data_IF_806133538122
#
_entry.id   IF_806133538122
#
_cell.length_a   1.000
_cell.length_b   1.000
_cell.length_c   1.000
_cell.angle_alpha   90.00
_cell.angle_beta   90.00
_cell.angle_gamma   90.00
#
_symmetry.space_group_name_H-M   'P 1'
#
loop_
_entity.id
_entity.type
_entity.pdbx_description
1 polymer ?
#
# COMPACT_ATOMS: atom_id res chain seq x y z
N UNK A 1 -1.40 -15.78 18.84
CA UNK A 1 -1.95 -16.27 17.95
C UNK A 1 -2.10 -15.12 17.36
N UNK A 2 -2.04 -15.62 15.37
CA UNK A 2 -2.21 -14.37 14.77
C UNK A 2 -3.69 -14.07 14.46
N UNK A 3 -3.97 -12.50 14.89
CA UNK A 3 -5.58 -12.10 14.66
C UNK A 3 -6.11 -11.95 13.58
N UNK A 4 -7.36 -12.03 13.20
CA UNK A 4 -8.04 -11.89 12.17
C UNK A 4 -7.47 -10.34 11.20
N UNK A 5 -6.79 -9.46 11.48
CA UNK A 5 -6.37 -8.29 10.67
C UNK A 5 -5.40 -9.11 9.89
N UNK A 6 -4.43 -9.99 10.61
CA UNK A 6 -3.11 -10.07 10.60
C UNK A 6 -3.10 -11.63 9.14
N UNK A 7 -4.26 -12.58 9.57
CA UNK A 7 -4.78 -13.48 8.69
C UNK A 7 -5.35 -12.64 7.22
N UNK A 8 -5.81 -11.66 7.02
CA UNK A 8 -6.03 -11.12 6.34
C UNK A 8 -5.05 -10.49 5.21
N UNK A 9 -4.51 -9.69 6.05
CA UNK A 9 -3.18 -8.94 5.09
C UNK A 9 -2.33 -10.10 4.66
N UNK A 10 -2.29 -10.86 5.34
CA UNK A 10 -0.94 -12.33 4.32
C UNK A 10 -1.98 -12.91 3.32
N UNK A 11 -2.94 -13.27 3.52
CA UNK A 11 -4.11 -13.74 2.23
C UNK A 11 -4.18 -12.72 1.33
N UNK A 12 -3.91 -11.43 1.46
CA UNK A 12 -4.46 -10.54 0.15
C UNK A 12 -3.03 -10.32 -0.40
N UNK A 13 -1.94 -10.00 0.35
CA UNK A 13 -0.57 -9.90 0.01
C UNK A 13 -0.20 -10.85 -1.19
N UNK A 14 -0.36 -12.23 -0.61
CA UNK A 14 0.22 -13.08 -1.43
C UNK A 14 -0.63 -14.63 -1.90
N UNK A 15 -1.98 -14.26 -1.33
CA UNK A 15 -2.62 -15.35 -2.26
C UNK A 15 -3.38 -15.15 -3.32
N UNK A 16 -2.98 -16.01 -4.49
CA UNK A 16 -3.25 -16.48 -5.53
C UNK A 16 -2.93 -17.65 -5.18
N UNK A 17 -4.09 -18.69 -5.73
CA UNK A 17 -4.01 -20.59 -5.49
C UNK A 17 -2.89 -20.99 -5.28
N UNK A 18 -2.44 -21.38 -4.38
CA UNK A 18 -0.83 -21.72 -3.66
C UNK A 18 -0.57 -21.73 -2.81
N UNK A 19 -0.04 -22.78 -1.63
CA UNK A 19 0.74 -23.15 -0.49
C UNK A 19 1.74 -21.61 -0.58
N UNK A 20 1.38 -21.44 0.35
CA UNK A 20 2.39 -19.60 0.77
C UNK A 20 3.60 -20.38 1.57
N UNK A 21 5.28 -20.77 1.55
CA UNK A 21 5.80 -21.04 2.10
C UNK A 21 6.03 -20.80 3.96
N UNK A 22 5.74 -21.22 5.15
CA UNK A 22 5.81 -20.92 6.21
C UNK A 22 6.96 -19.79 6.54
N UNK A 23 8.20 -20.04 5.54
CA UNK A 23 9.68 -19.20 5.71
C UNK A 23 9.38 -17.75 5.54
N UNK A 24 8.09 -17.47 4.53
CA UNK A 24 7.72 -16.20 3.92
C UNK A 24 6.49 -15.79 5.18
N UNK A 25 6.31 -16.23 5.86
CA UNK A 25 5.36 -16.07 6.62
C UNK A 25 5.85 -15.41 7.65
N UNK A 26 7.00 -15.82 8.21
CA UNK A 26 8.09 -15.45 9.17
C UNK A 26 8.42 -14.40 8.76
N UNK A 27 9.26 -13.94 8.54
CA UNK A 27 9.59 -12.48 7.83
C UNK A 27 8.75 -11.62 7.55
N UNK A 28 7.71 -11.91 6.96
CA UNK A 28 6.45 -10.64 7.15
C UNK A 28 5.96 -10.41 8.13
N UNK A 29 5.62 -11.37 9.38
CA UNK A 29 5.10 -11.20 10.76
C UNK A 29 6.26 -10.60 11.53
N UNK A 30 7.31 -10.44 10.98
CA UNK A 30 8.51 -9.43 11.94
C UNK A 30 8.77 -8.18 11.39
N UNK A 31 7.74 -7.81 10.32
CA UNK A 31 7.84 -6.00 9.94
C UNK A 31 7.07 -5.03 10.90
N UNK A 32 7.51 -4.49 11.16
CA UNK A 32 7.08 -3.14 11.51
C UNK A 32 5.80 -2.82 11.08
N UNK A 33 4.59 -2.01 11.00
CA UNK A 33 3.35 -1.69 10.30
C UNK A 33 4.00 -0.49 9.52
N UNK A 34 5.01 0.18 10.39
CA UNK A 34 5.97 1.38 8.92
C UNK A 34 5.88 0.68 8.28
N UNK A 35 6.87 -0.23 8.43
CA UNK A 35 7.77 -0.96 6.84
C UNK A 35 6.60 -2.03 6.12
N UNK A 36 5.65 -2.10 6.58
CA UNK A 36 4.57 -2.71 5.64
C UNK A 36 3.97 -1.48 4.92
N UNK A 37 4.18 -0.16 5.43
CA UNK A 37 3.54 0.93 4.38
C UNK A 37 3.76 1.23 3.51
N UNK A 38 5.55 0.91 3.93
CA UNK A 38 6.54 1.41 3.01
C UNK A 38 6.53 0.84 1.86
N UNK A 39 6.23 -0.66 2.32
CA UNK A 39 6.77 -1.87 1.18
C UNK A 39 4.57 -1.40 -0.08
N UNK A 40 3.69 -1.37 0.70
CA UNK A 40 2.64 -0.83 -0.50
C UNK A 40 2.68 0.20 -1.26
N UNK A 41 3.23 0.94 -0.60
CA UNK A 41 3.65 1.96 -1.52
C UNK A 41 4.86 1.82 -2.70
N UNK A 42 5.83 0.85 -2.26
CA UNK A 42 6.72 0.35 -3.39
C UNK A 42 6.34 -0.58 -3.91
N UNK A 43 5.10 -1.55 -3.85
CA UNK A 43 4.55 -2.06 -4.27
C UNK A 43 3.33 -1.44 -5.67
N UNK A 44 2.86 -0.11 -5.48
CA UNK A 44 1.85 0.91 -6.39
C UNK A 44 3.32 1.13 -7.46
N UNK A 45 4.50 1.60 -6.95
CA UNK A 45 5.45 1.97 -8.19
C UNK A 45 5.88 1.07 -8.57
N UNK A 46 5.57 -0.20 -8.54
CA UNK A 46 6.28 -1.20 -9.22
C UNK A 46 5.44 -1.44 -10.35
N UNK A 47 4.04 -1.73 -9.79
CA UNK A 47 2.88 -1.76 -10.48
C UNK A 47 2.61 -0.88 -11.31
N UNK A 48 2.34 0.42 -11.30
CA UNK A 48 2.53 1.68 -12.15
C UNK A 48 3.84 1.23 -13.16
N UNK A 49 4.93 1.20 -13.01
CA UNK A 49 5.87 0.82 -14.32
C UNK A 49 5.81 -0.19 -14.87
N UNK A 50 4.97 -1.48 -14.13
CA UNK A 50 4.15 -2.29 -15.14
C UNK A 50 3.70 -2.51 -15.70
N UNK A 51 2.54 -1.16 -15.80
CA UNK A 51 1.11 -0.76 -16.47
C UNK A 51 0.06 -1.98 -15.77
N UNK A 52 0.08 -2.04 -14.41
CA UNK A 52 -0.79 -3.29 -13.94
C UNK A 52 -1.66 -2.74 -13.10
N UNK A 53 -2.48 -2.31 -14.04
CA UNK A 53 -3.66 -1.31 -13.54
C UNK A 53 -4.67 -1.72 -12.40
N UNK A 54 -4.78 -3.32 -12.50
CA UNK A 54 -5.51 -4.10 -11.33
C UNK A 54 -5.02 -4.21 -10.23
N UNK A 55 -3.51 -4.24 -9.97
CA UNK A 55 -2.93 -4.18 -8.81
C UNK A 55 -2.80 -2.89 -8.29
N UNK A 56 -2.67 -1.94 -9.01
CA UNK A 56 -2.46 -0.11 -8.75
C UNK A 56 -3.85 0.17 -7.90
N UNK A 57 -4.77 -0.13 -8.67
CA UNK A 57 -6.22 -0.05 -7.88
C UNK A 57 -6.47 -0.77 -6.35
N UNK A 58 -6.13 -1.92 -6.27
CA UNK A 58 -6.25 -2.78 -5.37
C UNK A 58 -5.28 -2.13 -4.25
N UNK A 59 -4.21 -1.84 -4.69
CA UNK A 59 -3.15 -1.01 -3.45
C UNK A 59 -3.81 -0.07 -3.03
N UNK A 60 -4.62 1.00 -3.69
CA UNK A 60 -4.93 2.14 -2.94
C UNK A 60 -6.54 1.90 -2.62
N UNK A 61 -6.81 1.08 -2.24
CA UNK A 61 -7.90 0.89 -1.73
C UNK A 61 -7.52 0.24 -0.58
N UNK A 62 -6.57 -0.56 -0.72
CA UNK A 62 -5.75 -1.08 0.80
C UNK A 62 -5.52 -0.09 1.68
N UNK A 63 -4.69 0.98 1.05
CA UNK A 63 -4.24 1.72 1.87
C UNK A 63 -5.36 2.95 2.36
N UNK A 64 -6.30 2.95 1.08
CA UNK A 64 -7.53 3.86 1.76
C UNK A 64 -7.96 3.00 2.71
N UNK A 65 -8.37 1.75 3.30
CA UNK A 65 -8.79 1.16 4.10
C UNK A 65 -7.83 0.80 5.37
N UNK A 66 -6.42 1.36 5.42
CA UNK A 66 -5.79 1.28 6.33
C UNK A 66 -5.88 2.67 7.22
N UNK A 67 -6.09 3.55 6.42
CA UNK A 67 -6.40 5.00 7.33
C UNK A 67 -6.60 4.82 8.89
N UNK A 68 -6.22 5.99 9.49
CA UNK A 68 -6.77 5.96 10.97
C UNK A 68 -7.56 7.40 10.73
N UNK A 69 -9.13 7.23 10.97
CA UNK A 69 -10.16 8.15 10.76
C UNK A 69 -10.16 9.00 12.50
N UNK A 70 -9.65 8.56 13.23
CA UNK A 70 -9.48 9.28 14.61
C UNK A 70 -8.78 10.25 14.15
N UNK A 71 -7.64 10.95 13.46
CA UNK A 71 -7.21 11.85 13.08
C UNK A 71 -7.58 12.57 11.44
N UNK A 72 -8.80 13.00 11.64
CA UNK A 72 -9.42 12.97 10.48
C UNK A 72 -9.45 14.19 10.02
N UNK A 73 -8.77 14.82 9.75
CA UNK A 73 -8.15 16.15 8.99
C UNK A 73 -7.35 15.73 8.08
N UNK A 74 -5.83 14.43 8.66
CA UNK A 74 -4.79 14.17 7.93
C UNK A 74 -5.89 12.74 7.13
N UNK A 75 -6.34 12.06 7.27
CA UNK A 75 -6.88 11.05 6.54
C UNK A 75 -7.60 11.21 5.59
N UNK A 76 -8.84 12.50 6.24
CA UNK A 76 -9.53 13.16 5.17
C UNK A 76 -8.66 13.50 3.06
N UNK A 77 -7.41 14.08 3.93
CA UNK A 77 -6.40 14.74 2.53
C UNK A 77 -5.92 13.50 2.24
N UNK A 78 -5.59 12.40 2.81
CA UNK A 78 -4.80 11.11 2.27
C UNK A 78 -6.00 10.21 1.38
N UNK A 79 -6.70 9.88 2.04
CA UNK A 79 -7.81 9.68 1.29
C UNK A 79 -8.31 10.37 -0.05
N UNK A 80 -8.53 11.37 -0.41
CA UNK A 80 -8.84 12.13 -1.55
C UNK A 80 -7.63 12.16 -2.38
N UNK A 81 -6.26 11.96 -1.94
CA UNK A 81 -5.08 12.29 -2.90
C UNK A 81 -4.76 10.48 -3.14
N UNK A 82 -5.81 9.65 -2.69
CA UNK A 82 -5.80 8.24 -3.69
C UNK A 82 -7.19 8.08 -4.38
N UNK A 83 -8.21 8.83 -4.08
CA UNK A 83 -9.05 8.67 -4.93
C UNK A 83 -8.65 9.59 -6.17
N UNK A 84 -7.52 10.85 -6.03
CA UNK A 84 -7.43 11.27 -7.25
C UNK A 84 -5.95 10.34 -8.11
N UNK A 85 -5.28 9.53 -7.30
CA UNK A 85 -4.43 8.81 -7.63
C UNK A 85 -5.25 7.80 -8.72
N UNK A 86 -6.53 7.50 -8.14
CA UNK A 86 -7.04 6.45 -8.90
C UNK A 86 -8.33 7.01 -10.54
N UNK A 87 -8.49 8.22 -9.71
CA UNK A 87 -8.61 9.13 -11.16
C UNK A 87 -7.69 8.86 -12.01
N UNK A 88 -6.25 9.60 -11.76
CA UNK A 88 -5.18 9.41 -12.96
C UNK A 88 -5.17 8.23 -13.84
N UNK A 89 -5.15 7.02 -13.12
CA UNK A 89 -5.15 5.91 -13.81
C UNK A 89 -6.21 5.24 -14.71
N UNK A 90 -7.03 5.95 -14.42
CA UNK A 90 -8.45 5.83 -15.47
C UNK A 90 -8.16 6.55 -16.52
N UNK A 91 -7.59 7.94 -16.38
CA UNK A 91 -7.45 8.93 -17.39
C UNK A 91 -6.28 8.60 -17.86
N UNK A 92 -5.22 7.45 -17.60
CA UNK A 92 -3.97 6.88 -18.44
C UNK A 92 -2.89 7.77 -18.48
N UNK A 93 -3.40 8.71 -17.06
CA UNK A 93 -2.53 9.87 -16.39
C UNK A 93 -1.40 8.83 -15.21
N UNK A 94 -1.03 8.06 -15.23
CA UNK A 94 -0.41 6.83 -14.45
C UNK A 94 1.21 7.49 -13.76
N UNK A 95 1.62 8.56 -14.65
CA UNK A 95 3.06 8.80 -14.37
C UNK A 95 2.86 10.14 -13.08
N UNK A 96 1.54 10.89 -13.58
CA UNK A 96 1.64 11.37 -12.04
C UNK A 96 0.85 11.16 -10.93
N UNK A 97 -0.06 10.10 -10.99
CA UNK A 97 0.26 9.10 -9.56
C UNK A 97 1.09 8.65 -9.08
N UNK A 98 2.00 8.20 -10.40
CA UNK A 98 3.60 7.86 -9.76
C UNK A 98 4.20 8.85 -9.01
N UNK A 99 4.29 9.87 -9.44
CA UNK A 99 5.04 11.07 -8.60
C UNK A 99 4.54 11.41 -7.46
N UNK A 100 3.64 11.52 -7.06
CA UNK A 100 2.40 11.50 -5.85
C UNK A 100 3.25 10.44 -5.27
N UNK A 101 2.47 9.16 -5.41
CA UNK A 101 3.11 7.86 -4.36
C UNK A 101 4.76 7.55 -4.18
N UNK A 102 5.25 8.43 -4.55
CA UNK A 102 6.85 8.55 -4.82
C UNK A 102 7.02 9.27 -3.37
N UNK A 103 6.72 10.55 -3.52
CA UNK A 103 6.90 11.59 -2.54
C UNK A 103 6.17 11.00 -1.63
N UNK A 104 4.85 10.49 -1.26
CA UNK A 104 4.03 10.04 -0.14
C UNK A 104 4.95 8.90 0.20
N UNK A 105 5.57 7.84 -0.04
CA UNK A 105 6.48 6.94 0.13
C UNK A 105 7.66 7.53 0.53
N UNK A 106 8.94 8.64 0.25
CA UNK A 106 9.63 9.14 0.87
C UNK A 106 9.38 9.67 2.28
N UNK A 107 7.70 10.95 1.79
CA UNK A 107 7.66 11.52 3.68
C UNK A 107 7.54 10.47 4.85
N UNK A 108 6.52 9.36 4.70
CA UNK A 108 6.79 8.22 5.61
C UNK A 108 7.93 7.61 5.69
N UNK A 109 9.04 7.55 4.67
CA UNK A 109 10.13 6.88 5.36
C UNK A 109 11.37 7.97 6.03
N UNK A 110 11.12 8.93 5.53
CA UNK A 110 12.02 10.12 6.76
C UNK A 110 11.09 10.34 8.27
N UNK A 111 9.69 10.58 7.95
CA UNK A 111 8.72 10.34 9.41
C UNK A 111 8.81 8.75 10.45
N UNK A 112 9.30 7.80 9.58
CA UNK A 112 9.77 6.30 10.71
C UNK A 112 11.50 6.03 10.71
N UNK A 113 11.57 7.22 10.03
CA UNK A 113 13.74 7.16 10.22
C UNK A 113 13.68 5.39 9.45
N UNK A 114 13.38 5.57 8.62
CA UNK A 114 13.61 4.26 7.65
C UNK A 114 14.29 4.12 6.48
N UNK A 115 15.10 5.44 6.25
CA UNK A 115 15.94 6.08 5.35
C UNK A 115 17.30 4.89 5.22
#
# INVERSE_FOLDING_TARGET
MPTPAQQLAARKLYGGDGNVPSYLDQEVLTWSPEKITLKTYDLFIVSCKRNDVTRMNRVLIELMGALNFEYEESSTRLYRLYEYCQRCITQKKSDEALKIMQELRNTWAIAFNLE
#
